data_IF_073818477906
#
_entry.id   IF_073818477906
#
_cell.length_a   1.000
_cell.length_b   1.000
_cell.length_c   1.000
_cell.angle_alpha   90.00
_cell.angle_beta   90.00
_cell.angle_gamma   90.00
#
_symmetry.space_group_name_H-M   'P 1'
#
loop_
_entity.id
_entity.type
_entity.pdbx_description
1 polymer ?
#
# COMPACT_ATOMS: atom_id res chain seq x y z
N UNK A 1 6.04 -7.32 30.39
CA UNK A 1 5.46 -6.55 29.37
C UNK A 1 6.03 -6.62 28.25
N UNK A 2 5.14 -6.06 27.10
CA UNK A 2 5.66 -5.91 25.81
C UNK A 2 6.20 -4.76 25.26
N UNK A 3 7.43 -4.94 25.09
CA UNK A 3 8.50 -4.16 24.30
C UNK A 3 7.32 -3.17 23.69
N UNK A 4 7.55 -1.67 23.64
CA UNK A 4 6.94 -0.65 22.78
C UNK A 4 7.09 -1.14 21.27
N UNK A 5 6.57 -0.96 19.92
CA UNK A 5 7.15 -1.37 18.87
C UNK A 5 7.62 0.16 18.31
N UNK A 6 8.63 -1.03 17.59
CA UNK A 6 10.20 0.48 17.22
C UNK A 6 10.16 0.99 18.42
N UNK A 7 10.87 0.61 19.15
CA UNK A 7 11.53 0.81 20.18
C UNK A 7 12.39 -0.40 21.00
N UNK A 8 14.12 -0.24 20.30
CA UNK A 8 15.24 -0.64 21.15
C UNK A 8 14.93 -0.76 22.77
N UNK A 9 14.87 -2.15 23.04
CA UNK A 9 14.70 -2.58 24.70
C UNK A 9 15.69 -2.45 25.23
N UNK A 10 16.87 -2.05 24.37
CA UNK A 10 18.68 -1.96 25.02
C UNK A 10 18.96 -0.26 25.70
N UNK A 11 18.96 0.21 24.35
CA UNK A 11 18.69 1.36 23.99
C UNK A 11 17.92 2.53 24.32
N UNK A 12 16.26 1.68 24.33
CA UNK A 12 15.55 2.95 24.67
C UNK A 12 15.40 3.95 23.24
N UNK A 13 15.87 3.67 22.19
CA UNK A 13 15.88 4.19 21.04
C UNK A 13 14.54 3.92 19.94
N UNK A 14 14.61 4.78 18.98
CA UNK A 14 13.81 4.40 17.69
C UNK A 14 14.71 3.37 17.12
N UNK A 15 13.73 1.99 16.41
CA UNK A 15 14.27 0.94 16.45
C UNK A 15 14.33 1.53 14.35
N UNK A 16 15.03 2.25 13.76
CA UNK A 16 15.16 2.74 12.51
C UNK A 16 15.38 1.10 11.38
N UNK A 17 15.49 0.07 11.87
CA UNK A 17 15.96 -1.01 11.25
C UNK A 17 14.25 -1.68 11.50
N UNK A 18 13.88 -1.81 12.42
CA UNK A 18 12.13 -2.56 12.22
C UNK A 18 11.43 -1.47 11.31
N UNK A 19 11.46 -0.35 11.74
CA UNK A 19 11.02 1.15 10.48
C UNK A 19 10.41 0.47 9.37
N UNK A 20 12.01 0.42 8.99
CA UNK A 20 12.39 -0.27 7.53
C UNK A 20 12.08 -1.05 6.94
N UNK A 21 12.06 -2.44 8.05
CA UNK A 21 11.70 -3.45 7.05
C UNK A 21 9.75 -3.53 7.46
N UNK A 22 9.32 -2.83 7.89
CA UNK A 22 7.34 -2.63 7.99
C UNK A 22 7.42 -1.79 6.84
N UNK A 23 8.16 -0.70 6.55
CA UNK A 23 8.03 0.21 5.17
C UNK A 23 7.75 -0.49 3.89
N UNK A 24 8.63 -1.43 3.61
CA UNK A 24 9.18 -2.82 2.45
C UNK A 24 7.88 -2.86 1.86
N UNK A 25 6.81 -4.05 2.91
CA UNK A 25 5.66 -4.43 2.60
C UNK A 25 4.60 -3.39 2.16
N UNK A 26 4.56 -2.07 2.80
CA UNK A 26 3.69 -1.12 2.69
C UNK A 26 3.67 -0.51 1.18
N UNK A 27 5.00 0.00 1.08
CA UNK A 27 5.71 0.41 0.16
C UNK A 27 5.52 -0.70 -1.21
N UNK A 28 5.57 -1.64 -0.97
CA UNK A 28 5.40 -3.06 -2.07
C UNK A 28 3.36 -3.20 -2.66
N UNK A 29 3.02 -2.96 -1.23
CA UNK A 29 1.72 -3.07 -1.82
C UNK A 29 0.85 -1.58 -2.43
N UNK A 30 1.37 -0.35 -2.06
CA UNK A 30 1.15 0.91 -2.53
C UNK A 30 1.61 0.51 -3.94
N UNK A 31 2.95 0.05 -4.46
CA UNK A 31 3.67 0.40 -5.72
C UNK A 31 2.47 -0.76 -6.47
N UNK A 32 2.47 -1.76 -6.35
CA UNK A 32 1.39 -2.84 -6.17
C UNK A 32 0.37 -2.44 -7.77
N UNK A 33 -0.88 -1.97 -6.25
CA UNK A 33 -1.49 -1.39 -7.14
C UNK A 33 -1.80 -0.07 -7.66
N UNK A 34 -1.03 0.54 -6.64
CA UNK A 34 -0.91 2.45 -7.71
C UNK A 34 -0.21 1.64 -9.10
N UNK A 35 0.78 1.10 -8.85
CA UNK A 35 1.32 1.09 -10.52
C UNK A 35 0.01 0.28 -11.39
N UNK A 36 -0.71 -0.60 -10.94
CA UNK A 36 -1.46 -1.47 -12.17
C UNK A 36 -2.57 -0.21 -12.03
N UNK A 37 -3.16 0.43 -11.68
CA UNK A 37 -4.12 1.31 -11.77
C UNK A 37 -3.20 2.40 -12.69
N UNK A 38 -2.08 3.07 -12.13
CA UNK A 38 -1.41 3.94 -13.42
C UNK A 38 -1.24 3.36 -14.75
N UNK A 39 -0.99 1.74 -14.86
CA UNK A 39 -0.65 1.42 -16.16
C UNK A 39 -2.38 1.56 -17.15
N UNK A 40 -3.47 1.18 -15.96
CA UNK A 40 -4.84 1.48 -16.62
C UNK A 40 -4.94 3.15 -17.35
N UNK A 41 -4.45 3.98 -16.50
CA UNK A 41 -4.98 5.07 -16.86
C UNK A 41 -3.58 5.64 -18.17
N UNK A 42 -2.56 5.20 -17.82
CA UNK A 42 -1.63 5.61 -19.23
C UNK A 42 -2.30 4.96 -20.35
N UNK A 43 -2.61 3.83 -20.38
CA UNK A 43 -3.55 3.23 -21.48
C UNK A 43 -4.68 3.82 -21.94
N UNK A 44 -5.66 4.49 -20.88
CA UNK A 44 -6.84 5.29 -22.03
C UNK A 44 -6.53 6.71 -22.13
N UNK A 45 -5.48 7.50 -21.89
CA UNK A 45 -4.57 8.21 -22.45
C UNK A 45 -4.39 8.23 -24.06
N UNK A 46 -3.74 7.05 -24.08
CA UNK A 46 -3.07 6.53 -25.37
C UNK A 46 -3.92 6.31 -26.22
N UNK A 47 -5.07 5.94 -25.99
CA UNK A 47 -6.62 5.01 -26.67
C UNK A 47 -7.38 5.98 -27.36
N UNK A 48 -7.45 7.56 -26.64
CA UNK A 48 -7.92 8.80 -26.48
C UNK A 48 -8.57 9.16 -27.69
N UNK A 49 -9.13 8.06 -28.75
CA UNK A 49 -10.10 8.29 -29.35
C UNK A 49 -11.63 7.72 -28.95
N UNK A 50 -12.10 7.13 -28.69
CA UNK A 50 -12.93 6.00 -27.97
C UNK A 50 -13.63 6.68 -26.50
N UNK A 51 -14.53 7.58 -25.97
CA UNK A 51 -14.97 7.81 -24.62
C UNK A 51 -15.07 7.02 -24.14
N UNK A 52 -16.19 6.06 -24.69
CA UNK A 52 -16.60 4.80 -23.61
C UNK A 52 -15.78 4.19 -23.43
N UNK A 53 -14.52 3.50 -24.29
CA UNK A 53 -12.91 3.04 -23.90
C UNK A 53 -12.60 3.89 -22.25
N UNK A 54 -12.08 4.92 -22.85
CA UNK A 54 -12.03 5.67 -21.99
C UNK A 54 -12.16 5.69 -20.15
N UNK A 55 -13.40 5.96 -20.77
CA UNK A 55 -14.71 5.89 -19.39
C UNK A 55 -13.91 4.70 -18.55
N UNK A 56 -14.54 3.64 -19.50
CA UNK A 56 -14.64 2.37 -18.74
C UNK A 56 -12.82 1.91 -18.15
N UNK A 57 -11.85 2.25 -18.84
CA UNK A 57 -10.46 1.81 -18.04
C UNK A 57 -10.23 3.01 -17.11
N UNK A 58 -11.21 4.06 -17.20
CA UNK A 58 -10.81 4.97 -15.47
C UNK A 58 -11.54 4.51 -14.43
N UNK A 59 -12.86 3.72 -14.72
CA UNK A 59 -13.47 2.77 -13.65
C UNK A 59 -13.06 1.68 -13.22
N UNK A 60 -12.34 1.10 -14.09
CA UNK A 60 -11.44 0.07 -13.71
C UNK A 60 -10.26 0.26 -12.98
N UNK A 61 -9.43 1.76 -13.59
CA UNK A 61 -8.45 2.08 -12.63
C UNK A 61 -8.68 2.42 -11.46
N UNK A 62 -9.60 3.15 -11.29
CA UNK A 62 -10.03 3.30 -9.26
C UNK A 62 -10.67 2.42 -9.09
N UNK A 63 -10.95 1.19 -9.53
CA UNK A 63 -11.60 0.29 -8.84
C UNK A 63 -10.70 -0.72 -8.40
N UNK A 64 -9.41 -0.46 -8.91
CA UNK A 64 -8.01 -1.55 -8.38
C UNK A 64 -7.79 -0.31 -7.58
N UNK A 65 -7.77 0.57 -7.44
CA UNK A 65 -7.27 1.68 -6.35
C UNK A 65 -8.17 1.70 -4.61
N UNK A 66 -9.41 1.28 -5.34
CA UNK A 66 -10.31 1.32 -3.78
C UNK A 66 -9.63 -0.38 -3.19
N UNK A 67 -10.08 -1.36 -4.05
CA UNK A 67 -9.37 -2.61 -3.62
C UNK A 67 -8.27 -2.46 -3.27
N UNK A 68 -7.48 -2.04 -3.62
CA UNK A 68 -5.99 -1.40 -3.35
C UNK A 68 -5.52 -1.30 -1.95
N UNK A 69 -6.86 0.03 -1.74
CA UNK A 69 -6.33 1.06 -0.23
C UNK A 69 -7.05 -0.40 0.85
N UNK A 70 -7.72 -0.87 0.11
CA UNK A 70 -8.30 -1.93 1.60
C UNK A 70 -8.06 -2.96 1.84
N UNK A 71 -6.98 -3.30 0.99
CA UNK A 71 -6.13 -4.52 1.18
C UNK A 71 -4.72 -4.09 1.58
N UNK A 72 -4.66 -2.68 1.39
CA UNK A 72 -3.32 -2.00 2.44
C UNK A 72 -3.71 -1.62 3.39
N UNK A 73 -4.69 -0.92 4.00
CA UNK A 73 -5.14 -1.00 5.63
C UNK A 73 -5.22 -2.08 5.99
N UNK A 74 -5.98 -3.28 5.35
CA UNK A 74 -6.20 -4.27 6.16
C UNK A 74 -4.74 -4.80 6.44
N UNK A 75 -3.39 -5.06 5.76
CA UNK A 75 -2.44 -4.84 6.36
C UNK A 75 -1.48 -4.14 7.22
N UNK A 76 -2.01 -2.84 7.36
CA UNK A 76 -1.44 -2.17 8.09
C UNK A 76 -2.11 -2.41 9.76
N UNK A 77 -2.96 -2.92 10.15
CA UNK A 77 -4.17 -3.11 10.85
C UNK A 77 -3.55 -4.30 11.58
N UNK A 78 -3.61 -5.69 10.75
CA UNK A 78 -3.02 -7.07 11.45
C UNK A 78 -1.52 -6.89 11.55
N UNK A 79 -0.87 -6.32 10.49
CA UNK A 79 0.94 -6.03 11.14
C UNK A 79 0.92 -5.29 12.08
N UNK A 80 0.15 -4.17 12.63
CA UNK A 80 0.24 -3.27 13.88
C UNK A 80 -0.30 -4.33 15.18
N UNK A 81 -1.46 -5.25 14.89
CA UNK A 81 -1.96 -6.15 16.09
C UNK A 81 -0.18 -7.25 15.98
N UNK A 82 0.27 -7.37 15.40
CA UNK A 82 1.23 -8.32 15.11
C UNK A 82 2.59 -7.70 15.78
N UNK A 83 2.42 -6.09 15.85
CA UNK A 83 3.76 -6.13 16.49
C UNK A 83 3.50 -5.85 18.28
N UNK A 84 2.33 -5.80 18.40
CA UNK A 84 1.67 -5.17 19.73
C UNK A 84 1.57 -6.35 20.62
N UNK A 85 1.37 -7.63 20.27
CA UNK A 85 1.43 -8.90 20.63
C UNK A 85 2.44 -9.58 20.63
N UNK A 86 3.98 -8.76 20.32
CA UNK A 86 5.26 -9.23 20.73
C UNK A 86 5.57 -9.16 21.92
#
# INVERSE_FOLDING_TARGET
MSSPPFIDPESGELDVREIRAEAFPLAGLIALFGGAALVLFLISLLVGGSSLLVGFLTVVSQFVIAVGTGITLMYVVARGIQLADR
#
